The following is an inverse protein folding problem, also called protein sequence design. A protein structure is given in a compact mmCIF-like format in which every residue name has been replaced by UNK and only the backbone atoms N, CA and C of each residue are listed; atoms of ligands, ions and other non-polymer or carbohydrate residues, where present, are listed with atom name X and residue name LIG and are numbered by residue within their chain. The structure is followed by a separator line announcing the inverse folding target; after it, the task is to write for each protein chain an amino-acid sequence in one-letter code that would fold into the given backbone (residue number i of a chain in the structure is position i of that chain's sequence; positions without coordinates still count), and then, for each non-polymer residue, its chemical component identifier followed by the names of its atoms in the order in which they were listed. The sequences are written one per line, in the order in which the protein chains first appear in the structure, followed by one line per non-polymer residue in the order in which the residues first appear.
data_IF_151634181554
#
_entry.id   IF_151634181554
#
_cell.length_a   1.000
_cell.length_b   1.000
_cell.length_c   1.000
_cell.angle_alpha   90.00
_cell.angle_beta   90.00
_cell.angle_gamma   90.00
#
_symmetry.space_group_name_H-M   'P 1'
#
loop_
_entity.id
_entity.type
_entity.pdbx_description
1 polymer ?
#
# COMPACT_ATOMS: atom_id res chain seq x y z
N UNK A 1 52.47 7.99 37.51
CA UNK A 1 52.36 8.84 36.58
C UNK A 1 51.61 8.03 35.97
N UNK A 2 50.28 9.35 36.01
CA UNK A 2 49.50 10.09 35.14
C UNK A 2 49.12 9.37 33.61
N UNK A 3 47.86 9.83 33.37
CA UNK A 3 46.82 9.83 32.51
C UNK A 3 46.70 9.11 31.54
N UNK A 4 45.55 8.37 30.97
CA UNK A 4 44.25 9.13 30.57
C UNK A 4 43.47 7.69 29.83
N UNK A 5 42.13 8.49 29.78
CA UNK A 5 40.92 8.23 29.17
C UNK A 5 40.86 7.32 28.07
N UNK A 6 39.49 6.69 27.33
CA UNK A 6 38.05 7.31 27.02
C UNK A 6 37.10 6.34 26.96
N UNK A 7 35.92 6.15 27.24
CA UNK A 7 34.69 5.56 27.12
C UNK A 7 34.46 5.63 25.48
N UNK A 8 33.56 4.57 25.37
CA UNK A 8 32.42 4.38 23.76
C UNK A 8 32.94 3.60 23.15
N UNK A 9 32.13 2.63 22.62
CA UNK A 9 31.37 2.79 21.25
C UNK A 9 30.33 1.23 21.48
N UNK A 10 29.36 1.30 22.47
CA UNK A 10 28.69 -0.02 22.22
C UNK A 10 27.76 0.65 20.82
N UNK A 11 27.90 0.45 20.06
CA UNK A 11 26.98 0.38 18.84
C UNK A 11 25.69 -0.26 18.99
N UNK A 12 24.86 0.86 18.94
CA UNK A 12 23.16 0.53 18.80
C UNK A 12 23.12 0.05 17.79
N UNK A 13 22.25 -1.51 18.19
CA UNK A 13 21.33 -1.90 16.60
C UNK A 13 19.48 -1.83 17.51
N UNK A 14 19.37 -0.28 17.55
CA UNK A 14 17.84 -0.50 17.26
C UNK A 14 17.17 -0.09 16.12
N UNK A 15 17.17 -0.81 15.34
CA UNK A 15 16.32 -0.82 14.20
C UNK A 15 14.80 -0.27 14.77
N UNK A 16 14.31 0.69 14.86
CA UNK A 16 13.08 1.25 14.76
C UNK A 16 13.01 0.71 13.88
N UNK A 17 11.47 -0.43 13.82
CA UNK A 17 10.72 -0.47 12.57
C UNK A 17 9.66 0.17 13.14
N UNK A 18 9.26 1.68 12.15
CA UNK A 18 8.42 2.47 12.27
C UNK A 18 7.28 1.88 11.04
N UNK A 19 6.65 0.78 12.17
CA UNK A 19 5.08 0.15 11.65
C UNK A 19 4.24 1.46 11.41
N UNK A 20 4.06 1.84 10.25
CA UNK A 20 2.65 2.61 10.32
C UNK A 20 1.93 1.84 10.27
N UNK A 21 1.58 0.97 11.27
CA UNK A 21 -0.39 1.11 11.41
C UNK A 21 -0.82 2.28 11.23
N UNK A 22 -2.16 2.17 10.25
CA UNK A 22 -2.70 3.52 9.95
C UNK A 22 -3.47 3.60 11.15
N UNK A 23 -2.93 4.38 12.36
CA UNK A 23 -3.00 4.52 13.74
C UNK A 23 -4.14 5.93 13.30
N UNK A 24 -5.65 5.95 13.78
CA UNK A 24 -6.15 7.46 13.77
C UNK A 24 -6.61 7.62 12.62
N UNK A 25 -7.26 6.22 11.60
CA UNK A 25 -7.91 6.31 10.41
C UNK A 25 -9.29 5.53 11.04
N UNK A 26 -10.43 6.25 10.20
CA UNK A 26 -11.80 5.51 9.91
C UNK A 26 -11.96 4.14 9.89
N UNK A 27 -11.64 3.67 9.15
CA UNK A 27 -11.24 2.10 9.12
C UNK A 27 -9.99 1.23 9.54
N UNK A 28 -10.38 0.00 10.16
CA UNK A 28 -9.39 -0.52 11.22
C UNK A 28 -9.95 -2.32 11.04
N UNK A 29 -8.82 -2.58 10.64
CA UNK A 29 -8.80 -4.05 10.21
C UNK A 29 -8.10 -4.89 11.69
N UNK A 30 -8.93 -5.83 11.71
CA UNK A 30 -8.57 -6.86 13.02
C UNK A 30 -7.22 -7.37 12.87
N UNK A 31 -6.92 -7.51 12.21
CA UNK A 31 -5.05 -7.53 12.18
C UNK A 31 -4.04 -6.37 11.28
N UNK A 32 -3.36 -6.27 11.70
CA UNK A 32 -2.32 -5.23 11.38
C UNK A 32 -1.51 -5.32 10.17
N UNK A 33 -1.29 -6.83 10.16
CA UNK A 33 -1.07 -7.97 8.93
C UNK A 33 -1.89 -8.86 8.30
N UNK A 34 -2.33 -8.22 7.64
CA UNK A 34 -3.54 -9.12 6.91
C UNK A 34 -2.37 -10.28 6.30
N UNK A 35 -2.53 -11.06 6.33
CA UNK A 35 -2.03 -12.75 5.65
C UNK A 35 -2.88 -13.17 4.18
N UNK A 36 -2.08 -13.68 3.07
CA UNK A 36 -3.36 -14.57 2.10
C UNK A 36 -3.54 -15.24 2.84
N UNK A 37 -5.42 -16.10 2.68
CA UNK A 37 -6.43 -16.98 2.88
C UNK A 37 -6.90 -15.93 4.30
N UNK A 38 -6.53 -15.08 4.64
CA UNK A 38 -6.78 -14.81 6.22
C UNK A 38 -8.30 -14.46 5.82
N UNK A 39 -9.52 -14.53 7.50
CA UNK A 39 -11.09 -13.85 7.06
C UNK A 39 -10.40 -12.10 7.76
N UNK A 40 -10.41 -11.53 7.34
CA UNK A 40 -10.25 -10.00 7.80
C UNK A 40 -11.71 -9.23 8.40
N UNK A 41 -11.55 -8.83 9.75
CA UNK A 41 -13.10 -8.17 9.98
C UNK A 41 -12.88 -6.60 10.07
N UNK A 42 -13.33 -5.71 9.66
CA UNK A 42 -13.12 -4.40 9.17
C UNK A 42 -14.26 -3.38 10.57
N UNK A 43 -13.92 -2.49 11.03
CA UNK A 43 -14.76 -1.41 11.99
C UNK A 43 -14.48 -0.50 11.00
N UNK A 44 -15.61 0.21 11.17
CA UNK A 44 -15.11 1.72 10.42
C UNK A 44 -16.42 2.72 10.97
N UNK A 45 -15.88 4.04 11.51
CA UNK A 45 -16.24 4.74 11.92
C UNK A 45 -16.88 6.18 10.61
N UNK A 46 -18.11 6.08 10.20
CA UNK A 46 -18.02 7.36 9.23
C UNK A 46 -18.29 8.96 10.00
N UNK A 47 -18.02 9.20 11.37
CA UNK A 47 -18.22 10.44 11.96
C UNK A 47 -17.30 11.33 11.51
N UNK A 48 -17.83 12.38 11.46
CA UNK A 48 -16.37 13.20 9.98
C UNK A 48 -16.15 13.07 8.78
N UNK A 49 -16.93 11.98 8.31
CA UNK A 49 -15.82 11.32 6.89
C UNK A 49 -17.46 12.21 6.24
N UNK A 50 -17.10 12.33 4.49
CA UNK A 50 -17.43 12.94 3.32
C UNK A 50 -19.20 11.82 2.98
N UNK A 51 -18.93 10.71 3.85
CA UNK A 51 -20.74 9.55 4.24
C UNK A 51 -20.69 9.79 5.51
N UNK A 52 -20.45 10.88 6.39
CA UNK A 52 -21.26 10.67 7.97
C UNK A 52 -22.88 10.82 7.44
N UNK A 53 -23.44 10.23 8.47
CA UNK A 53 -24.85 10.61 8.65
C UNK A 53 -25.62 9.54 7.24
N UNK A 54 -24.94 8.91 6.32
CA UNK A 54 -25.24 8.66 5.63
C UNK A 54 -25.64 7.10 5.70
N UNK A 55 -26.78 6.45 5.35
CA UNK A 55 -27.24 4.75 5.51
C UNK A 55 -27.06 4.26 4.35
N UNK A 56 -26.61 2.81 4.21
CA UNK A 56 -26.48 1.41 3.07
C UNK A 56 -25.45 2.12 2.43
N UNK A 57 -24.24 2.02 3.16
CA UNK A 57 -22.70 2.35 2.32
C UNK A 57 -22.66 1.54 1.54
N UNK A 58 -22.19 1.94 0.61
CA UNK A 58 -21.64 1.02 -0.88
C UNK A 58 -19.69 0.74 0.07
N UNK A 59 -19.54 -0.40 0.31
CA UNK A 59 -17.94 -0.45 0.56
C UNK A 59 -17.57 -1.45 -0.51
N UNK A 60 -15.93 -1.92 -0.85
CA UNK A 60 -15.85 -2.59 -1.88
C UNK A 60 -13.87 -2.80 -1.39
N UNK A 61 -13.54 -3.63 -1.83
CA UNK A 61 -11.92 -4.29 -1.63
C UNK A 61 -11.77 -4.78 -3.06
N UNK A 62 -11.07 -3.83 -3.27
CA UNK A 62 -10.14 -3.98 -4.62
C UNK A 62 -8.66 -4.86 -4.30
N UNK A 63 -8.11 -6.07 -4.51
CA UNK A 63 -6.46 -6.82 -4.17
C UNK A 63 -6.28 -6.43 -5.32
N UNK A 64 -5.05 -6.56 -5.12
CA UNK A 64 -3.72 -6.07 -6.12
C UNK A 64 -3.21 -7.35 -6.02
N UNK A 65 -2.69 -8.03 -7.59
CA UNK A 65 -2.10 -9.29 -7.30
C UNK A 65 -1.42 -9.24 -9.05
N UNK A 66 -1.15 -8.14 -9.52
CA UNK A 66 -0.54 -8.04 -10.38
C UNK A 66 -1.31 -8.91 -11.78
N UNK A 67 -2.18 -9.65 -11.72
CA UNK A 67 -2.81 -10.55 -12.70
C UNK A 67 -4.44 -10.58 -12.86
N UNK A 68 -5.00 -10.55 -11.54
CA UNK A 68 -6.61 -10.76 -12.02
C UNK A 68 -7.57 -9.71 -11.68
N UNK A 69 -6.88 -8.59 -10.51
CA UNK A 69 -7.56 -8.14 -9.85
C UNK A 69 -8.86 -8.11 -9.31
N UNK A 70 -8.50 -9.30 -8.33
CA UNK A 70 -9.78 -9.63 -7.88
C UNK A 70 -10.57 -8.13 -6.91
N UNK A 71 -11.93 -8.71 -6.74
CA UNK A 71 -12.96 -7.50 -6.28
C UNK A 71 -13.66 -8.27 -5.17
N UNK A 72 -13.90 -7.81 -3.98
CA UNK A 72 -15.07 -8.59 -3.36
C UNK A 72 -15.89 -7.53 -2.76
N UNK A 73 -17.01 -7.49 -2.74
CA UNK A 73 -18.58 -6.47 -1.66
C UNK A 73 -17.90 -6.39 -0.37
N UNK A 74 -18.24 -5.36 0.39
CA UNK A 74 -17.98 -5.93 1.79
C UNK A 74 -19.26 -5.19 2.56
N UNK A 75 -20.18 -6.03 2.93
CA UNK A 75 -20.92 -6.29 3.57
C UNK A 75 -21.08 -5.56 4.86
N UNK A 76 -21.01 -3.86 5.23
CA UNK A 76 -21.11 -3.10 6.20
C UNK A 76 -22.52 -3.42 7.30
N UNK A 77 -22.57 -3.71 8.24
CA UNK A 77 -23.61 -3.93 9.19
C UNK A 77 -23.32 -2.91 10.46
N UNK A 78 -24.43 -2.69 11.18
CA UNK A 78 -24.28 -1.88 12.51
C UNK A 78 -23.72 -2.42 13.69
N UNK A 79 -23.09 -1.76 14.26
CA UNK A 79 -22.21 -2.68 15.78
C UNK A 79 -22.25 -1.46 16.56
N UNK A 80 -23.40 -1.01 16.95
CA UNK A 80 -23.30 0.37 18.22
C UNK A 80 -23.46 1.40 16.71
N UNK A 81 -22.38 2.24 17.43
CA UNK A 81 -22.07 3.70 16.21
C UNK A 81 -21.10 3.42 15.25
N UNK A 82 -20.15 2.29 15.45
CA UNK A 82 -18.96 1.65 14.52
C UNK A 82 -20.20 1.02 13.26
N UNK A 83 -19.58 0.81 12.12
CA UNK A 83 -19.89 -0.49 11.37
C UNK A 83 -18.93 -1.20 11.14
N UNK A 84 -19.24 -2.83 11.18
CA UNK A 84 -18.69 -3.74 10.64
C UNK A 84 -18.86 -4.63 9.67
N UNK A 85 -17.90 -5.17 8.78
CA UNK A 85 -17.66 -5.98 7.77
C UNK A 85 -16.76 -7.32 7.41
N UNK A 86 -16.75 -8.04 7.08
CA UNK A 86 -15.92 -9.41 6.86
C UNK A 86 -15.17 -9.34 5.56
N UNK A 87 -14.19 -9.55 4.73
CA UNK A 87 -14.07 -10.54 3.88
C UNK A 87 -12.61 -11.22 4.06
N UNK A 88 -12.23 -12.29 3.14
CA UNK A 88 -11.25 -13.41 2.95
C UNK A 88 -10.02 -12.46 2.03
N UNK A 89 -8.68 -12.02 2.18
CA UNK A 89 -7.52 -12.41 1.23
C UNK A 89 -7.59 -13.56 0.39
N UNK A 90 -7.55 -13.01 -0.66
CA UNK A 90 -7.12 -13.97 -1.95
C UNK A 90 -5.91 -14.35 -1.64
N UNK A 91 -5.59 -15.58 -2.01
CA UNK A 91 -4.10 -16.17 -1.42
C UNK A 91 -3.07 -15.20 -2.38
N UNK A 92 -3.43 -15.10 -3.72
CA UNK A 92 -2.66 -14.54 -4.28
C UNK A 92 -2.12 -12.78 -4.14
N UNK A 93 -3.51 -12.34 -3.42
CA UNK A 93 -2.80 -10.84 -2.81
C UNK A 93 -1.79 -10.52 -2.46
N UNK A 94 -1.32 -9.28 -3.15
CA UNK A 94 0.08 -8.43 -2.61
C UNK A 94 -0.33 -7.36 -1.83
N UNK A 95 -1.15 -6.81 -2.10
CA UNK A 95 -2.27 -5.88 -1.62
C UNK A 95 -3.70 -5.53 -1.66
N UNK A 96 -3.99 -4.49 -1.34
CA UNK A 96 -5.91 -4.34 -1.33
C UNK A 96 -5.69 -2.54 -0.82
N UNK A 97 -6.81 -2.19 -1.45
CA UNK A 97 -7.45 -0.53 -1.24
C UNK A 97 -9.19 -1.07 -0.86
N UNK A 98 -9.54 -0.15 0.36
CA UNK A 98 -11.11 -0.53 0.39
C UNK A 98 -11.84 0.84 -0.17
N UNK A 99 -12.75 1.47 -1.02
CA UNK A 99 -13.76 1.75 -1.60
C UNK A 99 -15.17 2.02 -0.48
N UNK A 100 -14.96 3.23 0.21
CA UNK A 100 -16.32 3.27 1.20
C UNK A 100 -16.87 4.55 0.95
N UNK A 101 -18.22 4.23 0.13
CA UNK A 101 -18.81 5.49 -0.34
C UNK A 101 -20.20 5.40 -0.47
N UNK A 102 -20.92 6.67 -0.87
CA UNK A 102 -22.14 6.60 -1.02
C UNK A 102 -23.00 7.41 -2.17
N UNK A 103 -23.20 6.92 -2.94
CA UNK A 103 -23.74 8.08 -4.40
C UNK A 103 -22.08 8.38 -4.73
N UNK A 104 -22.13 9.98 -4.94
CA UNK A 104 -20.46 10.67 -5.13
C UNK A 104 -19.71 11.36 -4.25
N UNK A 105 -20.06 10.86 -2.70
CA UNK A 105 -19.59 10.83 -1.69
C UNK A 105 -18.47 9.37 -1.67
N UNK A 106 -17.51 10.08 -1.36
CA UNK A 106 -16.41 8.59 -1.52
C UNK A 106 -15.44 9.56 -0.31
N UNK A 107 -15.11 8.40 0.83
CA UNK A 107 -14.49 8.56 1.75
C UNK A 107 -13.10 8.18 1.51
N UNK A 108 -12.21 9.26 1.03
CA UNK A 108 -10.95 8.87 0.46
C UNK A 108 -10.05 9.06 1.81
N UNK A 109 -10.21 9.34 2.65
CA UNK A 109 -9.30 9.08 3.91
C UNK A 109 -8.29 10.77 3.87
N UNK A 110 -8.64 11.41 3.68
CA UNK A 110 -8.02 12.91 2.70
C UNK A 110 -6.79 12.99 2.44
N UNK A 111 -7.58 11.58 1.25
CA UNK A 111 -6.82 11.97 -0.49
C UNK A 111 -5.69 10.22 -0.33
N UNK A 112 -5.83 9.68 0.74
CA UNK A 112 -4.72 8.85 1.23
C UNK A 112 -5.03 7.25 0.79
N UNK A 113 -6.66 7.16 0.96
CA UNK A 113 -7.01 6.06 0.67
C UNK A 113 -7.18 5.32 2.06
N UNK A 114 -7.86 3.82 1.58
CA UNK A 114 -7.66 3.16 2.84
C UNK A 114 -6.93 1.52 2.53
N UNK A 115 -5.38 2.10 1.98
CA UNK A 115 -4.62 1.11 1.13
C UNK A 115 -3.59 0.06 2.00
N UNK A 116 -3.47 -1.14 1.94
CA UNK A 116 -3.27 -1.99 2.99
C UNK A 116 -2.20 -2.92 2.29
N UNK A 117 -1.02 -3.15 3.04
CA UNK A 117 -0.19 -4.38 2.39
C UNK A 117 -0.45 -5.82 2.52
N UNK A 118 -0.37 -7.23 1.84
CA UNK A 118 -0.45 -8.34 2.50
C UNK A 118 0.72 -8.79 3.16
N UNK A 119 1.09 -9.58 4.04
CA UNK A 119 2.06 -9.87 4.98
C UNK A 119 2.15 -11.34 4.59
N UNK A 120 3.46 -11.69 5.40
CA UNK A 120 3.32 -13.42 5.64
C UNK A 120 4.59 -13.17 6.91
N UNK A 121 4.58 -13.76 8.19
CA UNK A 121 5.27 -13.72 9.00
C UNK A 121 5.96 -12.56 9.59
N UNK A 122 5.00 -11.24 9.17
CA UNK A 122 4.77 -10.04 9.48
C UNK A 122 6.30 -9.13 8.57
N UNK A 123 6.09 -9.62 7.39
CA UNK A 123 7.00 -9.15 6.64
C UNK A 123 5.87 -9.10 5.40
N UNK A 124 5.93 -7.68 4.55
CA UNK A 124 5.35 -7.46 3.23
C UNK A 124 5.16 -9.21 2.05
N UNK A 125 4.89 -9.60 1.53
CA UNK A 125 5.13 -10.58 0.48
C UNK A 125 5.84 -9.89 -0.73
N UNK A 126 6.00 -10.93 -1.15
CA UNK A 126 6.74 -9.80 -2.51
C UNK A 126 5.53 -9.42 -4.00
N UNK A 127 5.63 -8.45 -3.55
CA UNK A 127 5.00 -7.64 -4.87
C UNK A 127 4.45 -6.90 -4.31
N UNK A 128 3.73 -7.12 -2.43
CA UNK A 128 3.17 -6.04 -1.77
C UNK A 128 3.41 -4.43 -2.18
N UNK A 129 4.85 -4.27 -2.02
CA UNK A 129 5.28 -2.56 -2.35
C UNK A 129 4.82 -1.91 -3.91
N UNK A 130 5.17 -2.77 -4.88
CA UNK A 130 5.16 -2.82 -5.99
C UNK A 130 3.57 -2.57 -6.11
N UNK A 131 2.92 -3.56 -5.83
CA UNK A 131 1.75 -3.27 -5.68
C UNK A 131 1.02 -2.22 -5.30
N UNK A 132 1.25 -1.76 -4.29
CA UNK A 132 0.87 -0.21 -3.61
C UNK A 132 1.47 0.57 -4.45
N UNK A 133 2.37 0.49 -5.19
CA UNK A 133 3.52 1.67 -5.66
C UNK A 133 2.37 2.14 -6.94
N UNK A 134 1.80 0.56 -7.87
CA UNK A 134 1.09 0.59 -8.73
C UNK A 134 -0.34 1.36 -8.80
N UNK A 135 -0.88 1.67 -7.56
CA UNK A 135 -1.96 2.51 -6.98
C UNK A 135 -1.71 3.57 -6.83
N UNK A 136 -0.34 3.71 -6.49
CA UNK A 136 -0.01 5.51 -5.95
C UNK A 136 0.23 6.23 -7.74
N UNK A 137 0.56 6.03 -8.45
CA UNK A 137 0.79 6.14 -10.05
C UNK A 137 0.30 6.10 -11.23
N UNK A 138 -0.66 5.23 -11.05
CA UNK A 138 -1.42 4.11 -12.34
C UNK A 138 -2.25 5.17 -12.29
N UNK A 139 -3.10 6.33 -11.41
CA UNK A 139 -4.67 6.01 -11.61
C UNK A 139 -5.58 5.40 -11.10
N UNK A 140 -5.24 3.90 -11.37
CA UNK A 140 -6.28 3.11 -10.48
C UNK A 140 -6.66 3.98 -9.24
N UNK A 141 -5.94 4.12 -8.02
CA UNK A 141 -6.42 4.42 -6.95
C UNK A 141 -7.25 5.89 -6.89
N UNK A 142 -6.93 6.33 -7.82
CA UNK A 142 -7.67 7.98 -8.26
C UNK A 142 -9.28 7.66 -8.99
N UNK A 143 -8.99 6.67 -9.66
CA UNK A 143 -10.31 6.48 -10.54
C UNK A 143 -11.62 5.37 -9.49
N UNK A 144 -11.01 4.45 -8.60
CA UNK A 144 -11.75 3.93 -7.77
C UNK A 144 -12.09 4.53 -6.40
N UNK A 145 -11.51 5.15 -5.71
CA UNK A 145 -11.36 5.24 -4.90
C UNK A 145 -11.11 6.92 -4.40
N UNK A 146 -10.95 7.85 -5.20
CA UNK A 146 -10.13 9.41 -5.19
C UNK A 146 -9.03 9.21 -3.88
N UNK A 147 -8.30 8.59 -4.37
CA UNK A 147 -6.66 8.13 -3.51
C UNK A 147 -5.94 8.82 -4.77
N UNK A 148 -4.91 9.72 -4.39
CA UNK A 148 -4.21 11.38 -4.78
C UNK A 148 -3.13 10.24 -5.68
N UNK A 149 -2.60 9.98 -6.32
CA UNK A 149 -1.26 9.90 -7.14
C UNK A 149 -0.23 10.46 -6.37
N UNK A 150 0.47 9.71 -5.84
CA UNK A 150 2.36 10.06 -5.39
C UNK A 150 3.63 9.54 -6.36
N UNK A 151 4.03 9.67 -7.17
CA UNK A 151 4.72 9.10 -7.82
C UNK A 151 6.26 8.80 -7.16
N UNK A 152 6.13 9.86 -6.18
CA UNK A 152 7.52 9.70 -5.69
C UNK A 152 7.57 8.70 -4.82
N UNK A 153 6.64 8.65 -3.69
CA UNK A 153 6.47 7.42 -3.36
C UNK A 153 6.10 6.23 -3.76
N UNK A 154 5.75 6.05 -5.10
CA UNK A 154 5.33 4.82 -5.97
C UNK A 154 7.01 4.69 -6.27
N UNK A 155 7.99 5.57 -6.45
CA UNK A 155 9.02 5.07 -6.94
C UNK A 155 10.15 4.73 -5.59
N UNK A 156 9.67 5.25 -4.29
CA UNK A 156 10.34 4.72 -2.67
C UNK A 156 10.20 3.55 -3.03
N UNK A 157 9.18 2.85 -2.90
CA UNK A 157 8.10 2.12 -3.06
C UNK A 157 8.79 0.61 -3.65
N UNK A 158 8.56 1.06 -5.28
CA UNK A 158 9.36 0.29 -6.12
C UNK A 158 11.43 0.18 -5.49
N UNK A 159 11.56 0.86 -5.30
CA UNK A 159 13.43 0.86 -5.05
C UNK A 159 13.16 -0.04 -3.60
N UNK A 160 11.98 -0.20 -2.44
CA UNK A 160 12.48 -1.02 -1.25
C UNK A 160 11.89 -2.42 -2.02
N UNK A 161 10.73 -2.87 -2.62
CA UNK A 161 10.30 -4.24 -3.33
C UNK A 161 11.35 -4.66 -3.66
N UNK A 162 12.56 -3.80 -4.79
CA UNK A 162 13.49 -4.74 -5.45
C UNK A 162 14.37 -5.12 -4.70
N UNK A 163 14.75 -3.96 -3.78
CA UNK A 163 15.85 -4.37 -2.57
C UNK A 163 15.34 -5.36 -1.94
N UNK A 164 14.57 -5.65 -1.16
CA UNK A 164 13.44 -7.13 -0.30
C UNK A 164 13.55 -8.24 -1.03
N UNK A 165 12.91 -8.06 -2.41
CA UNK A 165 12.51 -8.83 -3.23
C UNK A 165 13.02 -8.76 -5.39
N UNK A 166 14.32 -8.95 -5.56
CA UNK A 166 14.68 -8.83 -6.70
C UNK A 166 14.41 -9.64 -7.86
N UNK A 167 13.80 -10.42 -7.32
CA UNK A 167 13.20 -11.07 -8.22
C UNK A 167 11.88 -10.24 -9.03
N UNK A 168 11.26 -9.70 -8.20
CA UNK A 168 10.16 -8.67 -7.97
C UNK A 168 10.28 -7.72 -9.50
N UNK A 169 11.69 -6.95 -9.60
CA UNK A 169 11.59 -6.57 -10.35
C UNK A 169 11.44 -7.01 -12.13
N UNK A 170 11.41 -8.17 -11.99
CA UNK A 170 11.42 -8.54 -13.73
C UNK A 170 9.55 -8.65 -13.87
N UNK A 171 8.74 -9.02 -12.53
CA UNK A 171 7.70 -8.81 -12.60
C UNK A 171 6.79 -8.17 -12.87
N UNK A 172 7.19 -6.68 -12.37
CA UNK A 172 6.89 -5.53 -12.07
C UNK A 172 7.69 -4.06 -13.41
N UNK A 173 8.19 -5.10 -14.16
CA UNK A 173 9.35 -4.09 -15.02
C UNK A 173 8.61 -2.92 -16.20
N UNK A 174 7.08 -3.65 -16.27
CA UNK A 174 6.60 -2.76 -17.29
C UNK A 174 5.83 -1.32 -16.40
N UNK A 175 5.41 -1.91 -14.94
CA UNK A 175 4.58 -0.77 -14.35
C UNK A 175 5.93 -0.02 -14.08
N UNK A 176 7.27 -0.23 -13.85
CA UNK A 176 8.30 0.57 -13.21
C UNK A 176 8.55 2.01 -14.01
N UNK A 177 8.68 1.18 -15.49
CA UNK A 177 8.95 2.21 -16.57
C UNK A 177 8.25 2.65 -17.22
N UNK A 178 6.79 2.29 -16.68
CA UNK A 178 5.92 3.53 -17.29
C UNK A 178 5.75 4.83 -15.78
N UNK A 179 6.26 4.20 -14.70
CA UNK A 179 6.02 5.10 -13.70
C UNK A 179 7.55 6.58 -14.05
N UNK A 180 8.87 6.08 -14.29
CA UNK A 180 9.59 5.80 -14.57
C UNK A 180 9.80 7.21 -16.18
N UNK A 181 8.88 6.80 -16.91
CA UNK A 181 8.80 7.42 -17.78
C UNK A 181 7.71 8.37 -17.78
N UNK A 182 6.17 8.47 -17.39
CA UNK A 182 5.59 9.62 -17.18
C UNK A 182 5.48 10.21 -16.31
N UNK A 183 6.64 10.05 -14.85
CA UNK A 183 6.73 10.88 -14.10
C UNK A 183 7.28 12.57 -14.26
N UNK A 184 7.64 13.57 -13.32
CA UNK A 184 8.35 14.56 -13.53
C UNK A 184 9.23 14.75 -12.74
N UNK A 185 9.56 13.46 -11.74
CA UNK A 185 11.16 13.70 -10.91
C UNK A 185 11.95 13.44 -11.75
N UNK A 186 13.22 14.59 -11.63
CA UNK A 186 14.23 14.56 -12.53
C UNK A 186 15.11 13.62 -12.01
N UNK A 187 14.76 12.79 -11.15
CA UNK A 187 15.46 11.26 -10.67
C UNK A 187 15.27 10.28 -11.76
N UNK A 188 13.58 10.24 -12.04
CA UNK A 188 13.87 9.45 -12.83
C UNK A 188 14.52 9.25 -14.42
N UNK A 189 14.60 9.89 -14.73
CA UNK A 189 15.21 9.82 -16.47
C UNK A 189 16.28 9.09 -16.31
N UNK A 190 17.51 9.75 -15.45
CA UNK A 190 18.90 8.55 -15.50
C UNK A 190 18.46 7.17 -15.22
N UNK A 191 17.50 7.08 -13.92
CA UNK A 191 17.21 5.36 -13.53
C UNK A 191 16.75 4.90 -14.93
N UNK A 192 15.41 5.28 -15.48
CA UNK A 192 14.97 4.99 -16.81
C UNK A 192 16.30 4.60 -17.61
N UNK A 193 17.32 5.35 -18.46
CA UNK A 193 18.18 5.73 -19.50
C UNK A 193 19.52 3.90 -18.76
N UNK A 194 19.65 4.36 -17.38
CA UNK A 194 20.44 3.20 -17.01
C UNK A 194 19.45 1.58 -17.54
N UNK A 195 18.72 1.95 -16.73
CA UNK A 195 17.57 0.21 -17.38
C UNK A 195 17.57 -0.06 -18.71
N UNK A 196 17.23 1.04 -19.60
CA UNK A 196 16.78 0.79 -20.98
C UNK A 196 18.69 0.21 -21.47
N UNK A 197 19.39 0.57 -21.59
CA UNK A 197 21.06 0.16 -21.61
C UNK A 197 21.01 -1.06 -21.38
N UNK A 198 20.80 -1.31 -19.88
CA UNK A 198 21.17 -2.64 -19.58
C UNK A 198 19.96 -4.09 -20.54
N UNK A 199 19.10 -3.15 -20.72
CA UNK A 199 18.47 -4.04 -21.72
C UNK A 199 19.05 -4.25 -22.96
N UNK A 200 19.51 -3.01 -23.70
CA UNK A 200 19.77 -3.37 -24.80
C UNK A 200 21.23 -4.44 -25.17
N UNK A 201 21.93 -4.55 -24.22
CA UNK A 201 23.04 -5.41 -23.99
C UNK A 201 22.93 -6.62 -23.30
N UNK A 202 21.92 -7.05 -24.03
CA UNK A 202 21.33 -8.30 -23.48
C UNK A 202 20.50 -9.05 -25.04
N UNK A 203 20.75 -8.00 -25.74
CA UNK A 203 19.81 -8.72 -26.77
C UNK A 203 21.77 -8.73 -28.11
#
# INVERSE_FOLDING_TARGET
MKKFCLLFALSGVLTLQNVLAQTGTHLNLSDAYPSPGEKITVTYDPSGTPVDGKSDLNAVVYFLDNKDYPVADLNLHAAGKLLKGDFSIPASAKAFFVKISKDEAVDDNNEKGYLYLVYKDKKPVAGALASKAYVLFSGLGSAYAKIKTDPNEAFALYKQEFKAYPQSEKEYQSMYYSLLASGKNPAFAPVLDQKLASLMKRI
#
